data_IF_181438102514
#
_entry.id   IF_181438102514
#
_cell.length_a   1.000
_cell.length_b   1.000
_cell.length_c   1.000
_cell.angle_alpha   90.00
_cell.angle_beta   90.00
_cell.angle_gamma   90.00
#
_symmetry.space_group_name_H-M   'P 1'
#
loop_
_entity.id
_entity.type
_entity.pdbx_description
1 polymer ?
#
# COMPACT_ATOMS: atom_id res chain seq x y z
N UNK A 1 -14.71 0.73 -9.15
CA UNK A 1 -16.02 1.33 -9.61
C UNK A 1 -16.17 1.88 -10.82
N UNK A 2 -17.47 1.70 -11.17
CA UNK A 2 -17.59 2.11 -13.17
C UNK A 2 -17.72 3.60 -13.07
N UNK A 3 -17.78 4.36 -11.76
CA UNK A 3 -17.74 6.05 -11.51
C UNK A 3 -16.20 6.74 -11.60
N UNK A 4 -15.56 5.47 -11.51
CA UNK A 4 -13.96 6.08 -11.16
C UNK A 4 -13.08 5.42 -12.24
N UNK A 5 -13.87 5.17 -13.62
CA UNK A 5 -13.22 4.38 -14.64
C UNK A 5 -12.70 2.77 -14.82
N UNK A 6 -13.36 1.98 -13.68
CA UNK A 6 -13.07 0.99 -13.54
C UNK A 6 -14.18 0.00 -13.93
N UNK A 7 -13.72 -1.82 -14.00
CA UNK A 7 -15.11 -2.25 -14.59
C UNK A 7 -16.35 -2.93 -13.99
N UNK A 8 -16.38 -2.25 -12.60
CA UNK A 8 -17.79 -2.61 -12.10
C UNK A 8 -17.80 -4.23 -11.72
N UNK A 9 -16.96 -4.88 -11.67
CA UNK A 9 -16.81 -5.88 -11.57
C UNK A 9 -16.99 -7.32 -10.17
N UNK A 10 -18.03 -7.56 -10.33
CA UNK A 10 -18.19 -8.44 -8.58
C UNK A 10 -17.04 -9.67 -8.02
N UNK A 11 -16.88 -9.63 -6.70
CA UNK A 11 -15.37 -10.47 -6.27
C UNK A 11 -15.34 -11.73 -7.42
N UNK A 12 -16.68 -12.36 -8.00
CA UNK A 12 -16.42 -14.22 -8.28
C UNK A 12 -15.70 -13.81 -9.44
N UNK A 13 -16.21 -12.50 -10.48
CA UNK A 13 -15.05 -12.03 -11.42
C UNK A 13 -13.16 -11.84 -11.30
N UNK A 14 -13.23 -11.39 -10.18
CA UNK A 14 -11.59 -11.30 -9.66
C UNK A 14 -11.32 -12.25 -9.45
N UNK A 15 -11.76 -12.95 -9.07
CA UNK A 15 -11.40 -14.50 -8.59
C UNK A 15 -10.92 -15.33 -9.61
N UNK A 16 -11.51 -15.47 -10.50
CA UNK A 16 -11.48 -16.08 -11.87
C UNK A 16 -10.40 -15.20 -12.73
N UNK A 17 -10.26 -13.93 -12.70
CA UNK A 17 -9.14 -13.01 -13.35
C UNK A 17 -8.34 -13.92 -12.32
N UNK A 18 -7.92 -13.80 -11.24
CA UNK A 18 -6.67 -14.22 -10.27
C UNK A 18 -6.37 -15.72 -10.61
N UNK A 19 -7.44 -16.68 -10.83
CA UNK A 19 -7.52 -17.83 -11.31
C UNK A 19 -6.96 -18.30 -12.48
N UNK A 20 -7.16 -17.43 -13.34
CA UNK A 20 -7.07 -17.60 -15.01
C UNK A 20 -5.18 -16.97 -15.73
N UNK A 21 -4.85 -16.11 -14.67
CA UNK A 21 -3.36 -15.55 -14.91
C UNK A 21 -2.38 -16.09 -14.10
N UNK A 22 -3.05 -16.70 -12.80
CA UNK A 22 -1.50 -17.13 -11.95
C UNK A 22 -1.78 -18.70 -12.35
N UNK A 23 -2.57 -19.01 -13.03
CA UNK A 23 -2.25 -20.74 -14.16
C UNK A 23 -0.98 -20.87 -15.35
N UNK A 24 -0.52 -19.65 -15.18
CA UNK A 24 0.54 -19.43 -16.14
C UNK A 24 1.54 -18.63 -15.52
N UNK A 25 1.98 -18.02 -14.47
CA UNK A 25 2.79 -17.62 -13.92
C UNK A 25 2.22 -16.89 -12.60
N UNK A 26 2.26 -17.27 -11.06
CA UNK A 26 1.81 -16.49 -9.90
C UNK A 26 3.02 -15.17 -9.88
N UNK A 27 4.12 -15.43 -10.75
CA UNK A 27 4.83 -14.37 -10.35
C UNK A 27 3.90 -12.79 -10.62
N UNK A 28 3.86 -12.97 -12.06
CA UNK A 28 2.92 -12.20 -13.04
C UNK A 28 1.41 -12.08 -11.89
N UNK A 29 0.92 -12.68 -12.04
CA UNK A 29 -0.04 -12.69 -11.63
C UNK A 29 -0.14 -11.72 -10.23
N UNK A 30 1.04 -11.95 -9.56
CA UNK A 30 1.32 -10.80 -8.09
C UNK A 30 1.74 -9.52 -8.72
N UNK A 31 2.05 -8.83 -9.78
CA UNK A 31 2.05 -7.50 -10.17
C UNK A 31 0.27 -6.73 -10.11
N UNK A 32 -0.48 -7.97 -11.18
CA UNK A 32 -1.21 -7.24 -10.84
C UNK A 32 -2.28 -7.50 -9.85
N UNK A 33 -2.41 -8.58 -9.00
CA UNK A 33 -2.84 -8.99 -7.76
C UNK A 33 -2.86 -7.85 -6.91
N UNK A 34 -2.06 -7.63 -6.28
CA UNK A 34 -1.40 -6.26 -5.28
C UNK A 34 -1.85 -5.49 -5.46
N UNK A 35 -1.36 -4.77 -7.03
CA UNK A 35 -1.97 -3.38 -6.97
C UNK A 35 -2.89 -2.86 -7.15
N UNK A 36 -4.04 -3.92 -7.78
CA UNK A 36 -5.45 -3.64 -7.35
C UNK A 36 -6.36 -3.62 -5.96
N UNK A 37 -5.57 -4.92 -4.92
CA UNK A 37 -6.55 -4.55 -3.60
C UNK A 37 -6.07 -3.38 -3.12
N UNK A 38 -4.44 -2.90 -3.44
CA UNK A 38 -4.18 -1.96 -2.78
C UNK A 38 -4.51 -0.26 -3.38
N UNK A 39 -5.20 -0.56 -4.62
CA UNK A 39 -5.72 1.07 -5.19
C UNK A 39 -7.55 0.53 -4.77
N UNK A 40 -8.15 -0.20 -4.30
CA UNK A 40 -9.31 -0.18 -3.76
C UNK A 40 -9.29 0.66 -2.48
N UNK A 41 -8.27 0.28 -1.82
CA UNK A 41 -8.07 0.99 -0.63
C UNK A 41 -8.32 2.62 -0.70
N UNK A 42 -7.58 2.65 -1.81
CA UNK A 42 -7.58 4.23 -2.25
C UNK A 42 -8.74 4.49 -3.03
N UNK A 43 -9.63 4.01 -3.64
CA UNK A 43 -10.74 4.65 -4.03
C UNK A 43 -12.12 4.16 -3.03
N UNK A 44 -11.88 3.64 -2.13
CA UNK A 44 -13.21 3.29 -1.06
C UNK A 44 -12.68 4.24 0.15
N UNK A 45 -11.63 4.37 0.74
CA UNK A 45 -11.50 5.63 1.85
C UNK A 45 -10.51 6.79 1.24
N UNK A 46 -10.10 6.78 -0.20
CA UNK A 46 -9.57 8.34 -0.45
C UNK A 46 -10.69 9.26 -0.58
N UNK A 47 -9.78 10.49 -0.35
CA UNK A 47 -10.38 11.82 -0.75
C UNK A 47 -11.05 12.18 -2.04
N UNK A 48 -11.28 13.10 -3.05
CA UNK A 48 -11.88 12.98 -3.83
C UNK A 48 -10.59 13.69 -4.88
N UNK A 49 -10.53 14.28 -4.03
CA UNK A 49 -9.30 14.83 -4.74
C UNK A 49 -7.49 13.74 -4.86
N UNK A 50 -7.74 12.75 -3.75
CA UNK A 50 -7.12 11.74 -3.90
C UNK A 50 -6.91 10.55 -4.91
N UNK A 51 -8.06 10.08 -5.17
CA UNK A 51 -9.26 9.52 -6.23
C UNK A 51 -8.49 10.18 -7.64
N UNK A 52 -9.33 11.20 -7.73
CA UNK A 52 -8.62 11.75 -9.40
C UNK A 52 -7.05 11.78 -9.50
N UNK A 53 -6.35 12.42 -8.41
CA UNK A 53 -4.76 12.27 -8.65
C UNK A 53 -4.05 10.74 -9.14
N UNK A 54 -4.75 9.59 -8.15
CA UNK A 54 -3.76 8.60 -8.76
C UNK A 54 -4.91 7.08 -9.48
N UNK A 55 -6.16 7.58 -9.63
CA UNK A 55 -6.81 6.12 -9.87
C UNK A 55 -6.51 6.65 -11.49
N UNK A 56 -7.06 7.35 -12.01
CA UNK A 56 -7.06 7.44 -13.83
C UNK A 56 -5.11 6.85 -13.91
N UNK A 57 -4.08 7.27 -13.74
CA UNK A 57 -3.34 6.97 -13.83
C UNK A 57 -2.79 5.34 -13.63
N UNK A 58 -3.33 4.96 -12.71
CA UNK A 58 -3.42 3.60 -12.37
C UNK A 58 -4.07 2.44 -13.54
N UNK A 59 -5.29 3.40 -13.72
CA UNK A 59 -6.15 2.36 -14.74
C UNK A 59 -5.41 2.48 -16.16
N UNK A 60 -4.49 3.33 -16.47
CA UNK A 60 -3.66 3.61 -17.91
C UNK A 60 -2.26 2.19 -17.53
N UNK A 61 -1.96 2.73 -16.17
CA UNK A 61 -0.42 1.94 -15.25
C UNK A 61 0.15 2.45 -15.46
N UNK A 62 0.64 4.01 -15.46
CA UNK A 62 1.28 4.73 -15.12
C UNK A 62 1.76 5.06 -13.74
N UNK A 63 1.08 4.57 -13.03
CA UNK A 63 1.13 4.63 -12.05
C UNK A 63 0.77 3.09 -10.79
N UNK A 64 1.59 3.20 -9.97
CA UNK A 64 1.62 1.74 -9.22
C UNK A 64 0.70 2.02 -7.59
N UNK A 65 0.83 0.63 -7.04
CA UNK A 65 0.67 0.84 -5.38
C UNK A 65 1.17 -0.30 -4.89
N UNK A 66 1.90 -0.32 -3.87
CA UNK A 66 2.68 -0.71 -3.06
C UNK A 66 1.97 -0.99 -1.45
N UNK A 67 1.83 -1.84 -0.62
CA UNK A 67 1.37 -1.50 0.15
C UNK A 67 2.62 -2.07 1.44
N UNK A 68 2.50 -0.92 2.43
CA UNK A 68 3.75 -1.45 3.66
C UNK A 68 3.11 -1.38 4.94
N UNK A 69 3.30 -2.54 5.41
CA UNK A 69 2.53 -2.73 7.30
C UNK A 69 3.68 -3.61 7.55
N UNK A 70 4.39 -4.31 7.39
CA UNK A 70 5.10 -5.28 7.60
C UNK A 70 6.81 -4.45 8.07
N UNK A 71 7.04 -4.74 9.40
CA UNK A 71 8.80 -4.19 9.55
C UNK A 71 9.73 -5.54 10.15
N UNK A 72 10.77 -5.54 10.85
CA UNK A 72 11.28 -6.15 10.68
C UNK A 72 10.70 -7.12 12.30
N UNK A 73 10.50 -6.13 13.19
CA UNK A 73 10.24 -6.66 14.57
C UNK A 73 8.40 -6.97 14.29
N UNK A 74 7.59 -6.58 13.31
CA UNK A 74 6.21 -6.65 13.27
C UNK A 74 6.06 -7.64 12.22
N UNK A 75 5.25 -8.35 12.01
CA UNK A 75 4.78 -9.18 10.45
C UNK A 75 3.28 -9.69 10.95
N UNK A 76 2.93 -11.17 11.93
CA UNK A 76 1.88 -10.89 11.88
C UNK A 76 0.82 -10.13 13.27
N UNK A 77 1.64 -9.75 13.67
CA UNK A 77 1.23 -8.97 15.10
C UNK A 77 1.72 -7.44 14.83
N UNK A 78 0.93 -7.16 13.46
CA UNK A 78 0.76 -5.74 12.53
C UNK A 78 0.48 -4.54 13.32
N UNK A 79 -0.12 -4.78 14.61
CA UNK A 79 -0.63 -3.43 15.29
C UNK A 79 0.76 -3.04 15.93
N UNK A 80 1.49 -3.85 16.29
CA UNK A 80 3.03 -3.67 17.45
C UNK A 80 3.75 -2.57 16.17
N UNK A 81 3.73 -2.43 14.69
CA UNK A 81 4.21 -1.50 14.01
C UNK A 81 4.59 -0.35 14.82
N UNK A 82 6.15 0.21 14.45
CA UNK A 82 7.18 1.22 15.12
C UNK A 82 7.43 2.34 14.29
N UNK A 83 6.77 2.09 12.99
CA UNK A 83 7.21 3.40 12.06
C UNK A 83 6.51 4.59 12.71
N UNK A 84 6.93 5.43 12.67
CA UNK A 84 6.33 6.47 13.34
C UNK A 84 6.11 7.71 12.65
N UNK A 85 5.13 8.71 12.53
CA UNK A 85 4.72 9.86 11.32
C UNK A 85 4.24 10.61 12.75
N UNK A 86 5.10 11.61 12.76
CA UNK A 86 4.71 12.60 13.97
C UNK A 86 4.32 14.08 12.55
N UNK A 87 3.13 15.02 13.39
CA UNK A 87 2.81 15.68 13.08
C UNK A 87 3.90 17.12 12.97
N UNK A 88 4.29 18.10 11.88
CA UNK A 88 4.65 18.95 12.25
C UNK A 88 4.13 20.21 11.24
N UNK A 89 3.34 21.17 11.55
CA UNK A 89 2.68 22.11 11.10
C UNK A 89 1.64 21.29 10.00
N UNK A 90 1.33 21.04 8.25
CA UNK A 90 0.83 20.47 7.23
C UNK A 90 1.64 19.60 6.85
N UNK A 91 2.56 18.84 7.48
CA UNK A 91 3.79 17.51 7.40
C UNK A 91 3.66 16.35 8.14
N UNK A 92 3.48 15.51 8.01
CA UNK A 92 3.92 14.07 8.63
C UNK A 92 5.68 13.96 8.74
N UNK A 93 6.18 13.91 9.53
CA UNK A 93 7.90 13.64 9.56
C UNK A 93 7.83 12.02 9.70
N UNK A 94 8.49 11.05 9.16
CA UNK A 94 7.88 10.15 9.48
C UNK A 94 9.29 9.56 9.46
N UNK A 95 9.51 8.44 10.65
CA UNK A 95 10.67 7.58 10.48
C UNK A 95 10.55 6.08 10.52
N UNK A 96 11.19 5.42 10.64
CA UNK A 96 11.27 4.08 11.13
C UNK A 96 12.15 3.12 9.80
N UNK A 97 11.39 1.68 9.72
CA UNK A 97 12.07 0.57 8.79
C UNK A 97 10.50 -0.12 7.96
N UNK A 98 10.58 -0.81 7.19
CA UNK A 98 9.97 -1.48 6.87
C UNK A 98 10.33 -2.87 6.14
N UNK A 99 9.77 -3.63 5.95
CA UNK A 99 10.11 -5.03 5.22
C UNK A 99 9.02 -5.63 4.88
N UNK A 100 9.48 -6.38 3.58
CA UNK A 100 8.95 -7.41 2.67
C UNK A 100 8.05 -6.62 1.56
N UNK A 101 8.16 -5.41 1.51
CA UNK A 101 7.17 -4.73 0.62
C UNK A 101 7.19 -4.84 -0.39
N UNK A 102 6.60 -5.33 -1.34
CA UNK A 102 6.46 -5.76 -2.65
C UNK A 102 6.24 -4.77 -3.92
N UNK A 103 6.87 -4.59 -4.69
CA UNK A 103 6.88 -3.46 -5.65
C UNK A 103 7.10 -2.08 -5.51
N UNK A 104 7.25 -2.10 -4.26
CA UNK A 104 8.10 -0.45 -3.76
C UNK A 104 8.67 0.15 -4.29
N UNK A 105 10.08 -0.17 -5.41
CA UNK A 105 11.47 0.22 -5.89
C UNK A 105 10.73 0.40 -7.34
N UNK A 106 9.66 0.26 -8.23
CA UNK A 106 9.15 0.30 -9.51
C UNK A 106 8.74 2.08 -9.40
N UNK A 107 9.49 2.58 -10.94
CA UNK A 107 8.91 3.84 -11.26
C UNK A 107 7.75 4.12 -10.49
N UNK A 108 6.94 5.34 -10.44
CA UNK A 108 5.94 6.34 -9.83
C UNK A 108 4.79 4.82 -8.94
N UNK A 109 5.60 4.26 -8.18
CA UNK A 109 5.01 3.84 -7.33
C UNK A 109 4.62 4.39 -5.92
N UNK A 110 3.30 4.42 -5.57
CA UNK A 110 2.51 5.20 -4.48
C UNK A 110 2.46 4.04 -3.29
N UNK A 111 3.59 4.32 -2.25
CA UNK A 111 3.11 2.74 -1.02
C UNK A 111 2.08 3.67 0.18
N UNK A 112 1.62 2.57 0.32
CA UNK A 112 0.21 2.51 1.17
C UNK A 112 1.23 2.17 2.65
N UNK A 113 1.53 3.23 3.34
CA UNK A 113 2.21 2.94 4.57
C UNK A 113 1.66 3.24 6.08
N UNK A 114 1.41 1.90 6.34
CA UNK A 114 0.86 1.89 8.00
C UNK A 114 1.97 2.72 8.89
N UNK A 115 1.77 3.57 9.89
CA UNK A 115 2.44 4.29 10.53
C UNK A 115 1.86 4.48 12.08
N UNK A 116 2.83 4.64 12.99
CA UNK A 116 2.12 5.50 14.00
C UNK A 116 2.03 6.36 14.44
N UNK A 117 0.96 6.97 14.20
CA UNK A 117 0.78 8.58 14.68
C UNK A 117 0.13 8.94 16.35
N UNK A 118 0.01 7.74 17.16
CA UNK A 118 -0.87 7.61 17.96
C UNK A 118 -0.53 6.50 18.71
N UNK A 119 -0.52 6.83 20.36
CA UNK A 119 -0.39 5.55 21.53
C UNK A 119 -0.90 4.67 21.65
N UNK A 120 -2.31 4.71 20.97
CA UNK A 120 -3.54 3.78 21.34
C UNK A 120 -2.88 2.60 20.25
N UNK A 121 -3.10 1.42 20.66
CA UNK A 121 -2.59 0.36 19.70
C UNK A 121 -2.93 0.30 18.47
N UNK A 122 -4.64 0.44 18.44
CA UNK A 122 -5.21 -0.33 16.85
C UNK A 122 -5.19 1.53 16.49
N UNK A 123 -5.82 2.27 17.10
CA UNK A 123 -6.51 3.79 16.65
C UNK A 123 -5.50 4.60 16.89
N UNK A 124 -4.18 4.03 16.86
CA UNK A 124 -2.68 5.04 17.16
C UNK A 124 -2.49 4.82 15.66
N UNK A 125 -3.07 4.20 14.85
CA UNK A 125 -2.57 3.55 13.44
C UNK A 125 -2.84 4.43 12.32
N UNK A 126 -2.17 5.21 11.44
CA UNK A 126 -2.76 5.96 10.38
C UNK A 126 -1.76 4.95 8.59
N UNK A 127 -2.71 5.11 7.79
CA UNK A 127 -2.34 5.16 6.63
C UNK A 127 -2.11 6.08 5.78
N UNK A 128 -1.07 6.34 5.54
CA UNK A 128 -0.34 7.33 4.91
C UNK A 128 0.21 6.79 3.17
N UNK A 129 -0.43 7.82 1.97
CA UNK A 129 0.36 7.89 0.47
C UNK A 129 1.62 8.27 0.68
N UNK A 130 3.03 7.44 -0.07
CA UNK A 130 4.18 7.80 0.20
C UNK A 130 4.41 7.45 -1.24
N UNK A 131 4.78 8.47 -2.00
CA UNK A 131 5.42 8.20 -3.44
C UNK A 131 6.76 7.32 -3.01
N UNK A 132 6.92 6.35 -3.78
CA UNK A 132 8.77 5.75 -3.76
C UNK A 132 10.03 6.62 -3.89
N UNK A 133 9.79 7.90 -4.68
CA UNK A 133 10.68 9.28 -4.69
C UNK A 133 11.17 10.04 -3.60
N UNK A 134 10.06 10.07 -2.38
CA UNK A 134 10.04 11.02 -1.44
C UNK A 134 11.51 10.94 -1.18
N UNK A 135 11.82 12.00 -0.45
CA UNK A 135 13.53 12.12 -0.05
C UNK A 135 13.94 11.73 1.36
N UNK A 136 14.44 11.22 1.95
CA UNK A 136 14.84 10.62 2.70
C UNK A 136 14.58 9.04 3.11
N UNK A 137 13.84 8.34 2.01
CA UNK A 137 13.16 7.27 1.51
C UNK A 137 14.25 6.23 0.72
N UNK A 138 15.24 5.47 1.67
CA UNK A 138 16.47 4.60 1.20
C UNK A 138 15.34 3.23 0.80
N UNK A 139 15.13 2.98 -0.61
CA UNK A 139 14.63 1.50 -1.07
C UNK A 139 15.75 0.54 -1.47
N UNK A 140 15.68 -0.80 -1.14
CA UNK A 140 16.76 -2.09 -1.46
C UNK A 140 15.59 -2.83 -1.78
N UNK A 141 16.21 -3.66 -2.88
CA UNK A 141 14.90 -4.69 -3.21
C UNK A 141 16.27 -5.89 -2.46
N UNK A 142 15.21 -7.18 -2.24
CA UNK A 142 15.97 -8.25 -1.14
C UNK A 142 15.84 -9.35 -2.32
N UNK A 143 17.15 -10.09 -1.84
CA UNK A 143 17.45 -11.74 -2.80
C UNK A 143 16.13 -12.11 -2.47
N UNK A 144 15.21 -12.85 -2.50
CA UNK A 144 14.06 -13.98 -2.54
C UNK A 144 14.29 -14.94 -3.40
N UNK A 145 13.77 -16.07 -2.81
CA UNK A 145 13.72 -17.43 -3.72
C UNK A 145 12.56 -17.01 -4.66
N UNK A 146 11.25 -16.61 -4.65
CA UNK A 146 10.10 -16.21 -5.83
C UNK A 146 9.72 -14.61 -5.94
N UNK A 147 9.33 -14.45 -6.72
CA UNK A 147 8.72 -12.88 -6.74
C UNK A 147 9.52 -11.66 -7.15
N UNK A 148 10.19 -12.39 -8.37
CA UNK A 148 11.49 -12.04 -8.96
C UNK A 148 10.53 -10.84 -10.00
N UNK A 149 9.49 -10.86 -10.40
CA UNK A 149 9.44 -9.91 -11.30
C UNK A 149 8.62 -8.45 -10.94
N UNK A 150 7.76 -9.02 -9.99
CA UNK A 150 7.43 -7.91 -8.58
C UNK A 150 8.42 -7.24 -8.11
N UNK A 151 9.37 -8.13 -7.97
CA UNK A 151 10.49 -8.24 -6.84
C UNK A 151 9.59 -8.11 -5.12
N UNK A 152 10.95 -7.29 -4.46
CA UNK A 152 10.58 -7.78 -2.22
C UNK A 152 11.34 -6.53 -2.14
N UNK A 153 10.71 -5.55 -1.18
CA UNK A 153 11.87 -4.68 -0.94
C UNK A 153 12.07 -4.78 0.46
N UNK A 154 13.30 -4.06 1.59
CA UNK A 154 12.93 -3.21 2.31
C UNK A 154 13.32 -1.75 2.44
N UNK A 155 12.67 -0.92 3.36
CA UNK A 155 13.39 0.43 2.83
C UNK A 155 13.52 1.00 4.40
N UNK A 156 14.44 1.96 4.59
CA UNK A 156 14.17 2.89 5.44
C UNK A 156 13.86 4.27 5.45
N UNK A 157 13.29 4.92 6.26
CA UNK A 157 12.50 6.11 6.07
C UNK A 157 13.57 7.06 7.37
N UNK A 158 13.99 8.17 7.15
CA UNK A 158 14.92 8.95 7.85
C UNK A 158 14.06 10.38 7.63
N UNK A 159 13.53 11.62 8.20
CA UNK A 159 12.56 12.60 8.16
C UNK A 159 12.07 12.37 6.81
N UNK A 160 11.39 11.35 6.31
CA UNK A 160 10.67 11.76 5.18
C UNK A 160 9.68 12.60 5.28
N UNK A 161 9.33 13.81 4.65
CA UNK A 161 8.50 14.48 4.53
C UNK A 161 7.11 14.34 3.33
N UNK A 162 5.98 14.05 4.11
CA UNK A 162 4.99 14.38 3.28
C UNK A 162 3.75 14.59 3.69
N UNK A 163 2.31 15.95 3.04
CA UNK A 163 1.81 16.54 3.64
C UNK A 163 0.55 15.40 4.30
N UNK A 164 0.28 16.32 5.24
CA UNK A 164 -0.93 15.38 6.27
C UNK A 164 -2.22 14.93 5.13
N UNK A 165 -2.33 16.33 4.11
CA UNK A 165 -3.19 15.47 2.91
C UNK A 165 -2.86 14.18 2.48
N UNK A 166 -1.45 13.69 2.29
CA UNK A 166 -1.51 12.16 1.83
C UNK A 166 -2.43 11.29 3.26
N UNK A 167 -2.32 11.73 4.05
CA UNK A 167 -3.62 10.70 5.55
C UNK A 167 -4.20 10.05 4.20
N UNK A 168 -4.54 8.44 4.13
CA UNK A 168 -5.68 7.85 3.27
C UNK A 168 -6.71 7.42 4.49
N UNK A 169 -7.87 7.58 4.30
CA UNK A 169 -8.73 7.72 5.28
C UNK A 169 -8.60 8.84 6.54
N UNK A 170 -8.75 8.60 7.62
CA UNK A 170 -8.62 9.10 8.73
C UNK A 170 -7.74 9.30 9.79
N UNK A 171 -7.19 10.22 10.46
CA UNK A 171 -5.96 10.05 11.24
C UNK A 171 -6.65 8.76 12.43
N UNK A 172 -5.64 8.23 12.62
CA UNK A 172 -5.84 6.71 13.65
C UNK A 172 -6.95 5.62 13.07
N UNK A 173 -7.59 5.63 11.51
CA UNK A 173 -8.20 4.68 11.09
C UNK A 173 -7.55 4.02 10.12
N UNK A 174 -6.12 3.68 10.57
CA UNK A 174 -5.17 3.00 9.29
C UNK A 174 -5.22 1.61 9.78
N UNK A 175 -5.51 1.16 10.71
CA UNK A 175 -6.21 -0.09 10.97
C UNK A 175 -7.52 -1.02 10.38
N UNK A 176 -8.36 -0.28 10.26
CA UNK A 176 -9.49 -0.03 9.59
C UNK A 176 -9.24 0.05 8.11
N UNK A 177 -8.62 1.22 7.86
CA UNK A 177 -8.75 1.40 6.17
C UNK A 177 -7.45 -0.06 5.66
N UNK A 178 -6.46 -0.45 6.14
CA UNK A 178 -5.87 -1.55 5.51
C UNK A 178 -6.45 -2.99 5.73
N UNK A 179 -7.15 -3.28 7.13
CA UNK A 179 -7.79 -4.26 7.17
C UNK A 179 -8.97 -4.47 6.16
N UNK A 180 -9.50 -3.47 6.00
CA UNK A 180 -11.39 -3.69 4.64
C UNK A 180 -10.92 -4.27 3.77
N UNK A 181 -9.56 -4.51 2.95
CA UNK A 181 -8.97 -4.66 1.59
C UNK A 181 -8.34 -6.41 1.91
N UNK A 182 -7.70 -6.61 3.13
CA UNK A 182 -7.10 -8.04 3.35
C UNK A 182 -7.99 -9.16 3.23
N UNK A 183 -9.28 -8.76 3.13
CA UNK A 183 -10.03 -10.12 2.56
C UNK A 183 -10.66 -10.11 1.68
N UNK A 184 -10.55 -9.30 0.76
CA UNK A 184 -10.03 -9.37 -0.88
C UNK A 184 -8.49 -9.89 -1.59
N UNK A 185 -7.53 -9.82 -0.44
CA UNK A 185 -6.49 -9.98 -0.65
C UNK A 185 -6.58 -11.70 -0.26
N UNK A 186 -7.19 -12.34 0.51
CA UNK A 186 -7.55 -13.85 1.10
C UNK A 186 -8.03 -14.41 -0.03
N UNK A 187 -9.12 -13.89 -0.78
CA UNK A 187 -9.72 -14.22 -1.72
C UNK A 187 -8.69 -14.70 -2.99
N UNK A 188 -8.16 -13.38 -3.42
CA UNK A 188 -7.08 -13.22 -4.86
C UNK A 188 -6.11 -14.66 -4.46
N UNK A 189 -5.62 -14.62 -2.84
CA UNK A 189 -4.12 -16.07 -2.90
C UNK A 189 -5.16 -17.16 -2.95
N UNK A 190 -6.46 -17.56 -2.83
CA UNK A 190 -7.22 -19.11 -2.51
C UNK A 190 -7.04 -19.50 -3.89
#
# INVERSE_FOLDING_TARGET
>A
PEELGGLGLDPVMYAIFCEKIAKFSLDTAACFIQMIFTAQNLATNGTKEQQEKYLPPFLTGDQRFAISISEPNAGSDAASVTTKAVREGDEWVINGAKMWCSGAHHPNTTIVLLARTGEERYAGLTAILLPNDTPGLDIRKLPTIVRKSLGTTQYFLDNVRVPVSNTLGKIGEGWKVIGQHLQLERMSLA
#
